data_IF_117974193529
#
_entry.id   IF_117974193529
#
_cell.length_a   1.000
_cell.length_b   1.000
_cell.length_c   1.000
_cell.angle_alpha   90.00
_cell.angle_beta   90.00
_cell.angle_gamma   90.00
#
_symmetry.space_group_name_H-M   'P 1'
#
loop_
_entity.id
_entity.type
_entity.pdbx_description
1 polymer ?
#
# COMPACT_ATOMS: atom_id res chain seq x y z
N UNK A 1 -20.08 1.98 10.49
CA UNK A 1 -18.63 3.06 10.73
C UNK A 1 -17.94 1.34 10.31
N UNK A 2 -17.50 1.62 8.86
CA UNK A 2 -16.18 1.08 8.22
C UNK A 2 -15.13 0.92 8.98
N UNK A 3 -14.04 0.17 9.12
CA UNK A 3 -12.45 0.26 9.59
C UNK A 3 -12.22 1.15 8.75
N UNK A 4 -11.19 1.86 8.91
CA UNK A 4 -10.25 3.44 8.47
C UNK A 4 -9.42 2.77 7.95
N UNK A 5 -8.77 2.25 6.88
CA UNK A 5 -8.04 1.73 6.09
C UNK A 5 -7.83 2.37 5.02
N UNK A 6 -6.03 3.15 5.01
CA UNK A 6 -6.11 3.61 3.94
C UNK A 6 -5.56 3.00 2.65
N UNK A 7 -5.40 1.10 2.67
CA UNK A 7 -5.67 0.58 1.26
C UNK A 7 -4.26 0.81 0.27
N UNK A 8 -3.33 1.82 0.97
CA UNK A 8 -2.21 2.28 -0.39
C UNK A 8 -1.05 0.51 -0.12
N UNK A 9 -0.97 0.17 0.74
CA UNK A 9 0.17 -0.90 0.80
C UNK A 9 -1.06 -2.24 0.60
N UNK A 10 0.10 -3.23 -0.29
CA UNK A 10 -0.65 -4.67 -0.27
C UNK A 10 -0.59 -5.49 1.27
N UNK A 11 -1.39 -5.66 1.72
CA UNK A 11 -1.75 -6.70 2.62
C UNK A 11 -0.48 -7.73 2.40
N UNK A 12 0.84 -7.40 3.31
CA UNK A 12 2.08 -7.79 3.17
C UNK A 12 1.81 -9.48 3.85
N UNK A 13 1.30 -10.56 3.42
CA UNK A 13 1.17 -12.17 3.51
C UNK A 13 3.15 -12.25 4.26
N UNK A 14 3.22 -11.97 5.04
CA UNK A 14 4.43 -12.60 6.15
C UNK A 14 4.39 -14.02 6.08
N UNK A 15 3.76 -14.62 5.15
CA UNK A 15 4.35 -16.27 5.34
C UNK A 15 5.80 -16.47 5.41
N UNK A 16 5.98 -16.62 7.14
CA UNK A 16 7.23 -17.16 7.43
C UNK A 16 7.30 -18.44 6.40
N UNK A 17 8.58 -18.96 5.87
CA UNK A 17 8.64 -20.51 5.47
C UNK A 17 8.52 -20.94 7.10
N UNK A 18 8.14 -21.79 7.55
CA UNK A 18 7.58 -22.86 8.50
C UNK A 18 8.76 -22.98 9.30
N UNK A 19 8.67 -22.73 10.87
CA UNK A 19 10.11 -22.66 11.70
C UNK A 19 11.10 -23.34 11.43
N UNK A 20 11.48 -23.05 10.96
CA UNK A 20 13.20 -24.29 10.84
C UNK A 20 13.39 -24.56 12.21
N UNK A 21 14.64 -25.73 12.49
CA UNK A 21 14.50 -26.36 13.85
C UNK A 21 15.08 -25.56 14.92
N UNK A 22 14.90 -24.94 15.90
CA UNK A 22 15.51 -24.21 16.58
C UNK A 22 16.55 -24.87 17.23
N UNK A 23 17.68 -24.74 16.55
CA UNK A 23 19.22 -24.97 17.43
C UNK A 23 19.38 -23.71 18.43
N UNK A 24 18.69 -24.57 19.40
CA UNK A 24 19.32 -23.37 20.76
C UNK A 24 20.77 -23.74 20.91
N UNK A 25 21.35 -22.83 20.52
CA UNK A 25 23.11 -21.86 21.51
C UNK A 25 23.03 -20.57 21.30
N UNK A 26 24.01 -20.56 22.15
CA UNK A 26 24.07 -18.94 22.38
C UNK A 26 25.07 -18.07 21.02
N UNK A 27 25.27 -17.37 20.38
CA UNK A 27 26.42 -16.60 19.86
C UNK A 27 27.34 -16.77 19.72
N UNK A 28 28.00 -16.69 18.83
CA UNK A 28 29.48 -17.15 19.14
C UNK A 28 30.42 -16.47 18.20
N UNK A 29 30.19 -15.54 17.42
CA UNK A 29 30.95 -13.96 17.05
C UNK A 29 32.00 -13.63 18.17
N UNK A 30 32.82 -14.35 18.30
CA UNK A 30 34.00 -13.90 19.28
C UNK A 30 34.07 -12.49 19.22
N UNK A 31 33.98 -11.88 20.84
CA UNK A 31 34.38 -10.26 20.86
C UNK A 31 35.21 -9.49 20.21
N UNK A 32 34.99 -7.93 20.18
CA UNK A 32 35.94 -7.42 19.48
C UNK A 32 37.28 -7.43 19.97
N UNK A 33 38.20 -7.50 21.11
CA UNK A 33 38.94 -7.56 22.14
C UNK A 33 39.54 -8.69 21.67
N UNK A 34 38.98 -9.62 20.62
CA UNK A 34 40.25 -10.94 19.75
C UNK A 34 40.95 -10.26 18.54
N UNK A 35 41.11 -8.98 18.01
CA UNK A 35 41.57 -8.56 16.89
C UNK A 35 42.79 -8.91 16.53
N UNK A 36 43.34 -9.84 16.75
CA UNK A 36 45.05 -10.52 17.00
C UNK A 36 45.07 -11.29 16.30
N UNK A 37 44.06 -12.60 16.11
CA UNK A 37 44.21 -14.11 14.94
C UNK A 37 43.99 -13.42 13.65
N UNK A 38 43.91 -12.66 13.03
CA UNK A 38 43.31 -12.14 11.94
C UNK A 38 44.64 -11.97 11.21
N UNK A 39 45.88 -12.05 12.18
CA UNK A 39 47.32 -11.80 11.35
C UNK A 39 48.29 -12.87 11.35
N UNK A 40 47.46 -14.01 11.79
CA UNK A 40 48.12 -15.51 11.26
C UNK A 40 47.22 -15.94 9.91
N UNK A 41 48.20 -15.84 9.06
CA UNK A 41 47.79 -16.15 7.82
C UNK A 41 47.64 -17.83 6.93
N UNK A 42 48.64 -18.90 8.20
CA UNK A 42 48.61 -20.21 7.63
C UNK A 42 47.88 -20.97 8.47
N UNK A 43 47.32 -21.79 8.18
CA UNK A 43 46.56 -22.91 8.42
C UNK A 43 46.79 -23.46 9.44
N UNK A 44 47.72 -23.98 9.26
CA UNK A 44 48.74 -25.03 10.43
C UNK A 44 49.14 -24.13 11.18
N UNK A 45 49.15 -22.86 11.86
CA UNK A 45 49.71 -22.11 12.62
C UNK A 45 48.57 -21.79 13.48
N UNK A 46 47.05 -21.50 12.76
CA UNK A 46 45.69 -21.23 13.20
C UNK A 46 45.64 -22.48 14.09
N UNK A 47 45.44 -23.81 13.76
CA UNK A 47 45.02 -24.98 14.08
C UNK A 47 46.46 -25.52 15.58
N UNK A 48 47.92 -24.79 15.30
CA UNK A 48 48.65 -25.07 16.65
C UNK A 48 48.42 -23.94 17.18
N UNK A 49 47.82 -22.92 17.16
CA UNK A 49 47.32 -21.38 18.53
C UNK A 49 46.02 -22.32 18.77
N UNK A 50 44.84 -22.79 18.22
CA UNK A 50 43.59 -23.33 19.07
C UNK A 50 43.91 -24.33 19.68
N UNK A 51 44.93 -25.42 19.55
CA UNK A 51 44.52 -26.93 19.97
C UNK A 51 45.49 -26.00 21.02
N UNK A 52 46.76 -25.31 21.25
CA UNK A 52 47.84 -24.53 22.59
C UNK A 52 46.67 -23.64 23.78
N UNK A 53 46.33 -22.78 22.76
CA UNK A 53 45.35 -21.97 24.19
C UNK A 53 44.19 -21.95 24.14
N UNK A 54 42.88 -23.42 23.61
CA UNK A 54 41.96 -23.24 23.76
C UNK A 54 41.41 -24.83 23.72
N UNK A 55 41.45 -25.58 25.08
CA UNK A 55 41.06 -26.89 25.41
C UNK A 55 39.60 -26.95 25.05
N UNK A 56 38.74 -27.65 24.33
CA UNK A 56 37.17 -28.11 23.94
C UNK A 56 36.92 -27.71 23.10
N UNK A 57 37.51 -27.05 22.39
CA UNK A 57 36.70 -26.34 20.51
C UNK A 57 35.48 -27.40 19.98
N UNK A 58 34.54 -27.23 19.70
CA UNK A 58 33.88 -27.76 19.09
C UNK A 58 34.67 -27.18 17.60
N UNK A 59 33.80 -28.28 16.37
CA UNK A 59 33.87 -28.13 15.08
C UNK A 59 33.93 -26.60 14.69
N UNK A 60 32.38 -26.14 15.42
CA UNK A 60 32.03 -25.06 14.67
C UNK A 60 32.92 -23.62 15.18
N UNK A 61 33.23 -23.69 16.34
CA UNK A 61 34.37 -22.85 17.05
C UNK A 61 35.49 -22.69 16.29
N UNK A 62 36.07 -23.85 16.29
CA UNK A 62 37.43 -24.12 15.24
C UNK A 62 36.95 -23.38 13.57
N UNK A 63 36.43 -23.44 13.06
CA UNK A 63 35.62 -23.09 11.66
C UNK A 63 35.45 -21.45 11.70
N UNK A 64 34.66 -21.22 12.86
CA UNK A 64 34.68 -19.71 13.38
C UNK A 64 35.82 -19.03 13.26
N UNK A 65 37.01 -19.27 13.84
CA UNK A 65 38.33 -18.89 14.05
C UNK A 65 38.76 -18.96 12.57
N UNK A 66 38.58 -20.10 11.75
CA UNK A 66 39.17 -20.25 10.39
C UNK A 66 38.68 -18.97 8.99
N UNK A 67 37.23 -19.28 9.27
CA UNK A 67 36.52 -18.11 8.21
C UNK A 67 36.53 -16.48 8.06
N UNK A 68 36.97 -16.10 7.40
CA UNK A 68 36.84 -14.33 7.07
C UNK A 68 35.43 -13.87 8.13
N UNK A 69 35.49 -12.68 9.03
CA UNK A 69 34.22 -11.69 9.47
C UNK A 69 33.12 -12.46 8.35
N UNK A 70 33.30 -11.82 7.42
CA UNK A 70 31.96 -11.76 6.25
C UNK A 70 31.43 -13.47 6.40
N UNK A 71 32.65 -14.17 6.32
CA UNK A 71 31.81 -15.55 6.04
C UNK A 71 31.00 -15.74 7.58
N UNK A 72 31.44 -15.33 8.52
CA UNK A 72 30.87 -15.85 10.10
C UNK A 72 29.48 -15.03 9.99
N UNK A 73 29.64 -13.90 9.83
CA UNK A 73 27.87 -12.70 9.70
C UNK A 73 27.11 -14.00 8.17
N UNK A 74 27.61 -14.11 7.34
CA UNK A 74 26.72 -14.85 6.48
C UNK A 74 26.23 -16.02 6.81
N UNK A 75 27.51 -17.01 7.49
CA UNK A 75 26.74 -18.16 7.91
C UNK A 75 25.86 -18.51 9.23
N UNK A 76 26.18 -17.52 9.93
CA UNK A 76 25.18 -17.02 11.18
C UNK A 76 23.54 -16.45 10.64
N UNK A 77 24.13 -15.57 9.34
CA UNK A 77 22.34 -14.92 8.75
C UNK A 77 21.36 -16.22 9.12
N UNK A 78 21.92 -17.26 8.03
CA UNK A 78 21.31 -18.46 7.48
C UNK A 78 21.04 -19.44 8.24
N UNK A 79 22.14 -19.73 9.05
CA UNK A 79 21.39 -20.45 10.67
C UNK A 79 20.53 -19.83 11.31
N UNK A 80 20.26 -19.21 11.67
CA UNK A 80 18.77 -17.98 12.26
C UNK A 80 17.80 -18.33 11.44
N UNK A 81 17.99 -18.65 10.00
CA UNK A 81 17.09 -18.40 8.73
C UNK A 81 16.89 -16.70 8.25
N UNK A 82 17.47 -15.80 8.37
CA UNK A 82 17.71 -14.25 8.13
C UNK A 82 17.47 -14.33 6.80
N UNK A 83 17.27 -15.27 5.65
CA UNK A 83 17.55 -15.42 4.17
C UNK A 83 17.34 -13.91 3.71
N UNK A 84 16.72 -12.80 3.92
CA UNK A 84 16.38 -11.63 3.69
C UNK A 84 17.54 -10.93 3.97
N UNK A 85 17.55 -10.43 5.46
CA UNK A 85 18.93 -10.03 5.53
C UNK A 85 19.88 -10.52 5.06
N UNK A 86 20.43 -12.14 5.01
CA UNK A 86 21.49 -12.33 4.26
C UNK A 86 21.95 -11.96 2.70
N UNK A 87 20.24 -11.99 1.97
CA UNK A 87 20.45 -11.43 0.62
C UNK A 87 20.61 -10.13 0.56
N UNK A 88 20.37 -9.03 1.50
CA UNK A 88 20.64 -7.59 0.86
C UNK A 88 21.50 -6.94 1.56
N UNK A 89 22.48 -8.10 2.61
CA UNK A 89 23.94 -7.86 2.76
C UNK A 89 25.38 -8.45 2.01
N UNK A 90 24.62 -9.69 1.02
CA UNK A 90 25.62 -10.15 0.68
C UNK A 90 25.67 -9.28 -0.85
N UNK A 91 24.58 -8.73 -1.36
CA UNK A 91 24.42 -8.01 -2.33
C UNK A 91 25.12 -6.30 -2.24
N UNK A 92 24.93 -6.31 -1.06
CA UNK A 92 25.66 -4.74 -0.99
C UNK A 92 27.30 -5.07 -0.68
N UNK A 93 27.51 -6.08 -0.31
CA UNK A 93 29.11 -6.32 -0.19
C UNK A 93 30.06 -6.75 -1.68
N UNK A 94 29.12 -7.51 -2.63
CA UNK A 94 29.59 -7.52 -4.22
C UNK A 94 29.38 -6.14 -4.99
N UNK A 95 28.37 -5.29 -4.91
CA UNK A 95 28.64 -4.18 -5.41
C UNK A 95 29.58 -3.06 -5.10
N UNK A 96 29.72 -3.13 -3.84
CA UNK A 96 30.76 -2.01 -3.50
C UNK A 96 31.69 -2.45 -3.82
N UNK A 97 32.50 -3.85 -4.12
CA UNK A 97 33.75 -4.33 -4.72
C UNK A 97 33.36 -3.59 -6.25
N UNK A 98 32.89 -4.49 -7.28
CA UNK A 98 32.47 -3.63 -7.99
C UNK A 98 32.72 -2.30 -8.46
N UNK A 99 32.10 -1.38 -7.61
CA UNK A 99 32.07 -0.22 -8.08
C UNK A 99 33.98 0.11 -7.74
N UNK A 100 34.47 -0.33 -6.94
CA UNK A 100 35.82 0.15 -6.80
C UNK A 100 36.18 -0.51 -7.75
N UNK A 101 36.13 -1.52 -7.78
CA UNK A 101 36.74 -2.51 -9.32
C UNK A 101 36.52 -0.80 -10.70
N UNK A 102 35.09 -0.66 -11.16
CA UNK A 102 34.87 0.01 -12.20
C UNK A 102 35.67 1.44 -11.92
N UNK A 103 35.80 2.20 -10.86
CA UNK A 103 36.06 3.39 -10.89
C UNK A 103 37.96 3.57 -11.00
N UNK A 104 38.65 2.06 -10.76
CA UNK A 104 40.10 1.95 -10.88
C UNK A 104 40.98 2.78 -10.33
N UNK A 105 42.03 2.13 -10.28
CA UNK A 105 43.02 2.79 -9.30
C UNK A 105 43.12 4.30 -8.92
N UNK A 106 43.12 5.14 -9.47
CA UNK A 106 43.34 6.34 -9.36
C UNK A 106 41.94 7.01 -8.50
N UNK A 107 40.81 6.69 -8.26
CA UNK A 107 39.90 7.09 -7.67
C UNK A 107 39.34 6.97 -5.90
N UNK A 108 39.01 8.11 -5.57
CA UNK A 108 39.09 8.07 -4.03
C UNK A 108 38.40 6.91 -3.32
N UNK A 109 37.05 6.23 -4.17
CA UNK A 109 36.81 4.72 -3.74
C UNK A 109 37.68 3.80 -3.78
N UNK A 110 38.73 3.63 -4.80
CA UNK A 110 40.02 2.93 -4.59
C UNK A 110 40.67 3.08 -3.56
N UNK A 111 41.13 3.75 -3.11
CA UNK A 111 41.89 3.79 -1.76
C UNK A 111 40.90 3.53 -0.45
N UNK A 112 39.74 3.86 -0.05
CA UNK A 112 38.77 3.87 0.66
C UNK A 112 38.82 1.85 0.84
N UNK A 113 39.12 1.29 2.13
CA UNK A 113 39.38 0.31 2.42
C UNK A 113 37.79 -0.82 1.99
N UNK A 114 37.93 -2.09 2.00
CA UNK A 114 36.71 -3.15 1.74
C UNK A 114 35.78 -2.91 2.41
N UNK A 115 34.78 -2.99 2.06
CA UNK A 115 33.53 -3.49 3.10
C UNK A 115 33.77 -4.55 3.96
N UNK A 116 33.94 -5.67 3.13
CA UNK A 116 34.56 -6.81 3.86
C UNK A 116 36.07 -6.66 4.68
N UNK A 117 36.69 -5.43 4.79
CA UNK A 117 37.95 -5.29 5.51
C UNK A 117 37.71 -4.64 7.02
N UNK A 118 35.88 -3.77 7.05
CA UNK A 118 35.51 -3.10 7.80
C UNK A 118 34.54 -3.84 8.60
N UNK A 119 35.05 -4.62 9.77
CA UNK A 119 34.48 -5.69 10.40
C UNK A 119 33.27 -5.32 11.08
N UNK A 120 33.60 -3.63 11.75
CA UNK A 120 32.45 -2.66 12.47
C UNK A 120 31.48 -2.19 12.10
N UNK A 121 31.54 -2.23 10.68
CA UNK A 121 30.39 -1.51 9.48
C UNK A 121 29.52 -2.74 9.06
N UNK A 122 30.67 -3.94 8.46
CA UNK A 122 29.75 -5.16 8.90
C UNK A 122 28.96 -5.74 9.60
N UNK A 123 29.50 -5.55 10.99
CA UNK A 123 28.88 -5.76 12.30
C UNK A 123 27.34 -4.63 12.67
N UNK A 124 27.78 -3.98 12.10
CA UNK A 124 26.04 -2.68 12.23
C UNK A 124 25.75 -3.14 11.05
N UNK A 125 25.57 -3.22 9.96
CA UNK A 125 24.79 -3.68 8.88
C UNK A 125 24.01 -5.27 9.06
N UNK A 126 24.80 -6.20 9.64
CA UNK A 126 23.98 -7.26 10.24
C UNK A 126 22.94 -6.79 11.36
N UNK A 127 23.67 -6.23 12.50
CA UNK A 127 22.92 -5.76 13.53
C UNK A 127 21.56 -5.09 12.97
N UNK A 128 21.70 -4.29 11.95
CA UNK A 128 20.46 -3.79 11.86
C UNK A 128 19.47 -4.81 10.70
N UNK A 129 20.03 -5.30 9.83
CA UNK A 129 19.26 -5.70 9.01
C UNK A 129 18.40 -7.09 9.48
N UNK A 130 19.32 -7.88 10.56
CA UNK A 130 18.61 -9.04 11.42
C UNK A 130 18.12 -8.47 12.31
N UNK A 131 18.51 -7.71 12.69
CA UNK A 131 17.38 -7.03 13.88
C UNK A 131 16.19 -6.58 13.40
N UNK A 132 15.62 -5.82 12.04
CA UNK A 132 14.48 -5.39 11.25
C UNK A 132 13.99 -6.36 11.07
N UNK A 133 14.34 -7.90 10.51
CA UNK A 133 13.68 -8.75 10.08
C UNK A 133 13.14 -9.76 11.19
N UNK A 134 14.10 -9.79 12.46
CA UNK A 134 13.27 -9.93 13.55
C UNK A 134 12.31 -9.58 14.18
N UNK A 135 12.64 -8.08 14.16
CA UNK A 135 11.49 -7.54 14.91
C UNK A 135 9.86 -7.20 13.68
N UNK A 136 9.99 -7.30 12.37
CA UNK A 136 9.02 -7.59 11.46
C UNK A 136 8.32 -8.83 12.04
N UNK A 137 9.24 -10.06 12.00
CA UNK A 137 8.77 -11.66 12.31
C UNK A 137 7.76 -11.47 13.41
N UNK A 138 8.37 -10.46 14.81
CA UNK A 138 7.50 -10.42 15.52
C UNK A 138 6.13 -9.35 15.78
N UNK A 139 6.29 -8.90 14.61
CA UNK A 139 5.11 -7.87 14.79
C UNK A 139 5.32 -6.52 15.50
N UNK A 140 6.81 -6.60 15.97
CA UNK A 140 6.95 -5.13 16.43
C UNK A 140 7.38 -3.90 15.39
N UNK A 141 6.40 -3.44 14.87
CA UNK A 141 7.08 -2.53 13.76
C UNK A 141 7.32 -1.38 14.07
N UNK A 142 7.15 -0.75 15.34
CA UNK A 142 7.62 0.39 16.17
C UNK A 142 9.47 0.08 16.18
N UNK A 143 9.76 -1.19 16.37
CA UNK A 143 11.26 -1.58 16.78
C UNK A 143 11.88 -1.60 15.20
N UNK A 144 11.20 -2.30 14.21
CA UNK A 144 11.81 -2.04 12.95
C UNK A 144 12.01 -1.09 12.82
N UNK A 145 11.14 0.22 12.75
CA UNK A 145 11.61 1.46 12.23
C UNK A 145 12.71 1.94 13.07
N UNK A 146 13.33 1.85 14.15
CA UNK A 146 14.49 2.09 14.41
C UNK A 146 15.13 1.60 14.01
N UNK A 147 15.67 0.25 13.93
CA UNK A 147 16.43 -0.11 13.15
C UNK A 147 16.99 -0.17 11.71
N UNK A 148 15.74 0.50 10.65
CA UNK A 148 15.47 0.86 9.27
C UNK A 148 16.14 2.44 9.80
N UNK A 149 15.98 3.47 10.63
CA UNK A 149 15.89 4.72 10.82
C UNK A 149 17.79 4.86 11.13
N UNK A 150 18.39 3.74 11.71
CA UNK A 150 19.78 3.49 12.10
C UNK A 150 20.57 3.01 10.37
N UNK A 151 20.09 2.21 9.79
CA UNK A 151 20.42 1.90 8.75
C UNK A 151 20.58 3.00 7.40
N UNK A 152 19.08 3.99 7.34
CA UNK A 152 19.09 5.15 6.74
C UNK A 152 20.06 5.88 7.08
N UNK A 153 20.61 6.14 7.92
CA UNK A 153 21.56 7.09 8.89
C UNK A 153 23.20 6.85 8.43
N UNK A 154 23.39 5.14 8.49
CA UNK A 154 24.44 5.14 7.85
C UNK A 154 24.88 4.93 6.20
N UNK A 155 23.38 4.82 5.66
CA UNK A 155 23.86 4.71 3.86
C UNK A 155 23.29 6.17 3.26
N UNK A 156 22.75 6.95 4.06
CA UNK A 156 22.97 8.41 4.35
C UNK A 156 23.84 9.32 3.46
N UNK A 157 24.04 9.79 1.90
CA UNK A 157 25.40 9.86 1.33
C UNK A 157 26.16 9.26 0.66
N UNK A 158 26.34 7.77 1.10
CA UNK A 158 26.77 6.70 -0.08
C UNK A 158 26.31 6.73 -1.47
N UNK A 159 27.37 6.10 -2.00
CA UNK A 159 26.71 5.67 -3.54
C UNK A 159 26.49 4.57 -3.25
N UNK A 160 26.10 3.83 -2.68
CA UNK A 160 25.90 2.45 -2.83
C UNK A 160 24.67 1.63 -3.07
N UNK A 161 24.31 0.91 -4.10
CA UNK A 161 23.36 0.57 -4.76
C UNK A 161 23.43 -1.40 -4.70
N UNK A 162 21.93 -1.55 -4.82
CA UNK A 162 21.31 -3.04 -4.40
C UNK A 162 21.39 -3.46 -6.21
N UNK A 163 21.24 -4.74 -6.19
CA UNK A 163 21.04 -5.63 -7.70
C UNK A 163 20.65 -4.88 -8.72
N UNK A 164 19.30 -4.20 -8.20
CA UNK A 164 18.43 -3.43 -9.34
C UNK A 164 19.00 -1.98 -9.64
N UNK A 165 19.66 -1.40 -8.90
CA UNK A 165 20.54 -0.05 -8.91
C UNK A 165 19.85 0.99 -8.14
N UNK A 166 18.84 0.76 -7.19
CA UNK A 166 18.32 1.66 -6.37
C UNK A 166 19.75 1.83 -4.95
N UNK A 167 19.64 3.02 -4.07
CA UNK A 167 20.53 3.17 -3.70
C UNK A 167 19.94 2.87 -2.29
N UNK A 168 21.15 2.14 -1.29
CA UNK A 168 20.58 1.51 0.10
C UNK A 168 20.17 2.77 1.14
N UNK A 169 20.42 4.08 0.44
CA UNK A 169 19.80 4.97 1.04
C UNK A 169 18.53 4.97 0.60
N UNK A 170 17.71 4.76 -0.51
CA UNK A 170 16.42 4.49 -1.39
C UNK A 170 15.78 3.44 -1.04
N UNK A 171 16.55 2.40 -0.64
CA UNK A 171 15.85 1.19 -0.11
C UNK A 171 15.62 1.30 1.31
N UNK A 172 16.32 1.46 2.27
CA UNK A 172 16.07 2.37 4.01
C UNK A 172 14.44 3.25 3.36
N UNK A 173 14.81 4.23 2.85
CA UNK A 173 13.46 5.30 2.72
C UNK A 173 11.96 4.63 2.22
N UNK A 174 12.27 3.44 1.33
CA UNK A 174 11.37 2.59 1.22
C UNK A 174 10.53 2.00 2.38
N UNK A 175 11.45 1.38 3.13
CA UNK A 175 11.33 0.49 4.04
C UNK A 175 10.73 1.07 5.29
N UNK A 176 11.24 2.75 5.73
CA UNK A 176 10.58 3.38 6.72
C UNK A 176 9.23 3.74 6.03
N UNK A 177 8.74 4.36 4.83
CA UNK A 177 8.30 4.80 4.60
C UNK A 177 6.74 3.52 4.47
N UNK A 178 6.91 2.21 3.86
CA UNK A 178 6.08 1.81 4.58
C UNK A 178 5.76 1.25 5.77
N UNK A 179 6.82 1.33 6.75
CA UNK A 179 6.26 0.71 8.67
C UNK A 179 5.44 2.60 8.84
N UNK A 180 5.73 3.56 8.25
CA UNK A 180 5.60 4.86 9.27
C UNK A 180 3.91 4.50 8.79
N UNK A 181 3.58 4.35 7.25
CA UNK A 181 1.98 4.07 6.68
C UNK A 181 1.71 3.02 7.51
N UNK A 182 1.69 2.12 8.16
CA UNK A 182 1.26 0.59 8.43
C UNK A 182 1.07 1.41 10.28
N UNK A 183 2.15 1.74 10.99
CA UNK A 183 1.80 2.49 12.24
C UNK A 183 1.02 3.47 12.36
N UNK A 184 0.95 4.58 11.18
CA UNK A 184 -0.29 5.33 10.74
C UNK A 184 -1.30 5.11 10.63
N UNK A 185 -1.75 4.16 9.70
CA UNK A 185 -2.99 3.18 10.21
C UNK A 185 -3.12 2.77 10.97
N UNK A 186 -2.54 2.29 11.93
CA UNK A 186 -3.22 1.53 13.32
C UNK A 186 -3.54 2.61 13.95
N UNK A 187 -2.89 3.49 14.21
CA UNK A 187 -3.11 4.96 14.95
C UNK A 187 -4.83 5.44 14.29
N UNK A 188 -4.78 5.54 13.08
CA UNK A 188 -6.08 5.78 13.08
C UNK A 188 -7.17 4.80 13.27
N UNK A 189 -6.78 3.63 13.29
CA UNK A 189 -7.93 2.71 13.86
C UNK A 189 -8.06 2.70 15.31
N UNK A 190 -7.16 3.59 16.40
CA UNK A 190 -7.32 3.93 17.60
C UNK A 190 -7.79 5.05 17.47
N UNK A 191 -8.09 5.71 16.60
CA UNK A 191 -8.98 7.59 16.45
C UNK A 191 -7.27 8.62 17.15
N UNK A 192 -6.18 8.11 16.77
CA UNK A 192 -4.77 8.96 17.51
C UNK A 192 -4.57 9.85 16.11
N UNK A 193 -5.33 10.65 15.70
CA UNK A 193 -5.14 11.40 14.04
C UNK A 193 -3.98 11.88 14.45
N UNK A 194 -3.77 12.31 15.51
CA UNK A 194 -2.33 13.62 15.40
C UNK A 194 -1.55 12.83 15.49
N UNK A 195 -1.27 11.80 15.86
CA UNK A 195 0.41 11.02 16.21
C UNK A 195 0.27 10.29 14.48
N UNK A 196 -1.06 9.44 14.09
CA UNK A 196 -0.83 9.18 12.93
C UNK A 196 -0.59 10.85 11.56
N UNK A 197 -0.57 11.89 11.44
CA UNK A 197 -0.20 12.62 10.65
C UNK A 197 0.87 12.85 11.20
N UNK A 198 1.71 12.72 12.46
CA UNK A 198 3.22 12.97 12.10
C UNK A 198 3.56 11.78 11.89
N UNK A 199 3.16 10.63 11.97
CA UNK A 199 3.94 9.74 11.34
C UNK A 199 4.07 9.26 10.01
N UNK A 200 2.75 9.81 9.36
CA UNK A 200 2.77 10.23 8.04
C UNK A 200 3.75 11.06 7.11
N UNK A 201 3.70 11.96 8.11
CA UNK A 201 4.71 13.56 7.59
C UNK A 201 6.73 12.77 7.53
N UNK A 202 6.69 11.94 8.58
CA UNK A 202 7.75 11.14 8.38
C UNK A 202 7.88 10.50 7.26
N UNK A 203 7.11 9.67 6.72
CA UNK A 203 6.44 8.73 5.50
C UNK A 203 6.81 9.77 4.58
N UNK A 204 6.34 10.95 4.32
CA UNK A 204 6.22 11.68 3.21
C UNK A 204 7.61 11.86 2.94
N UNK A 205 8.68 12.46 3.91
CA UNK A 205 9.71 13.08 4.08
C UNK A 205 10.87 11.89 3.90
N UNK A 206 10.94 10.46 4.07
CA UNK A 206 11.26 8.68 3.38
C UNK A 206 11.00 9.09 1.86
N UNK A 207 9.65 9.50 1.89
CA UNK A 207 9.34 9.13 -0.15
C UNK A 207 10.14 9.97 -0.44
N UNK A 208 9.92 11.36 0.09
CA UNK A 208 11.14 12.35 -0.82
C UNK A 208 12.30 12.41 -1.24
N UNK A 209 13.27 11.41 0.11
CA UNK A 209 14.48 11.26 0.22
C UNK A 209 14.97 10.32 -0.43
N UNK A 210 13.61 8.69 -0.62
CA UNK A 210 14.13 7.74 -1.46
C UNK A 210 13.89 8.33 -3.19
N UNK A 211 13.57 9.60 -3.60
CA UNK A 211 13.62 10.04 -4.75
C UNK A 211 12.45 8.97 -5.62
N UNK A 212 11.76 8.08 -5.15
CA UNK A 212 10.64 7.57 -5.90
C UNK A 212 9.29 8.79 -6.07
N UNK A 213 9.30 8.86 -6.95
CA UNK A 213 7.98 10.10 -7.41
C UNK A 213 6.93 9.72 -6.96
N UNK A 214 6.24 8.27 -7.44
CA UNK A 214 5.37 7.61 -7.13
C UNK A 214 5.16 7.33 -5.43
N UNK A 215 6.14 6.89 -4.67
CA UNK A 215 5.62 6.87 -3.48
C UNK A 215 5.36 8.53 -3.03
N UNK A 216 5.86 9.40 -3.29
CA UNK A 216 5.67 10.41 -2.86
C UNK A 216 4.25 10.69 -2.70
N UNK A 217 4.24 10.63 -4.21
CA UNK A 217 2.14 10.67 -4.44
C UNK A 217 1.69 10.05 -3.35
N UNK A 218 1.74 8.79 -3.40
CA UNK A 218 1.09 7.48 -2.31
C UNK A 218 1.04 7.98 -0.86
N UNK A 219 2.33 8.91 -0.91
CA UNK A 219 2.46 9.77 0.84
C UNK A 219 1.66 10.67 1.26
N UNK A 220 1.46 11.42 0.02
CA UNK A 220 0.73 12.68 0.18
C UNK A 220 -0.80 12.27 0.46
N UNK A 221 -1.27 11.38 -0.47
CA UNK A 221 -2.32 10.86 -0.60
C UNK A 221 -2.74 9.89 0.93
N UNK A 222 -1.70 9.19 1.42
CA UNK A 222 -2.32 8.95 2.92
C UNK A 222 -2.37 9.81 4.03
N UNK A 223 -1.26 11.00 4.06
CA UNK A 223 -1.26 12.18 4.88
C UNK A 223 -2.54 12.83 4.93
N UNK A 224 -3.22 13.27 3.52
CA UNK A 224 -4.47 13.79 3.11
C UNK A 224 -5.67 13.07 3.50
N UNK A 225 -5.84 11.59 3.68
CA UNK A 225 -6.24 10.65 4.23
C UNK A 225 -6.59 11.20 6.12
N UNK A 226 -5.49 11.54 6.43
CA UNK A 226 -5.19 11.59 8.21
C UNK A 226 -5.76 12.79 8.12
N UNK A 227 -5.60 14.10 7.50
CA UNK A 227 -6.12 14.92 7.31
C UNK A 227 -7.57 15.34 7.37
N UNK A 228 -7.83 14.54 6.43
CA UNK A 228 -9.50 14.47 6.41
C UNK A 228 -10.06 13.66 7.78
N UNK A 229 -9.28 12.69 8.24
CA UNK A 229 -10.18 12.43 9.80
C UNK A 229 -9.87 12.98 10.99
N UNK A 230 -8.72 13.80 10.56
CA UNK A 230 -8.48 15.16 11.73
C UNK A 230 -9.90 16.09 11.96
N UNK A 231 -10.71 15.97 10.72
CA UNK A 231 -11.02 17.34 10.65
C UNK A 231 -10.51 18.32 10.07
N UNK A 232 -9.23 18.62 9.36
CA UNK A 232 -8.55 19.19 9.06
C UNK A 232 -8.42 19.28 7.32
N UNK A 233 -10.14 19.59 7.03
CA UNK A 233 -11.02 19.41 5.37
C UNK A 233 -9.83 20.00 4.53
N UNK A 234 -9.45 21.10 4.64
CA UNK A 234 -8.89 22.33 3.43
C UNK A 234 -7.33 21.73 3.70
N UNK A 235 -6.42 21.34 4.70
CA UNK A 235 -5.52 21.19 4.57
C UNK A 235 -5.15 19.70 4.07
N UNK A 236 -6.28 18.53 4.13
CA UNK A 236 -6.31 17.14 3.17
C UNK A 236 -6.23 17.53 1.66
N UNK A 237 -7.35 18.53 1.58
CA UNK A 237 -7.74 19.09 0.36
C UNK A 237 -5.95 19.68 -0.54
N UNK A 238 -5.25 20.14 -0.15
CA UNK A 238 -4.31 21.14 0.00
C UNK A 238 -3.48 19.89 -0.29
N UNK A 239 -2.88 18.90 0.77
CA UNK A 239 -2.38 17.89 0.38
C UNK A 239 -2.55 17.02 -0.73
N UNK A 240 -3.90 16.88 -1.04
CA UNK A 240 -4.44 15.61 -1.87
C UNK A 240 -4.10 16.32 -3.09
N UNK A 241 -3.86 18.21 -3.39
CA UNK A 241 -3.76 18.22 -5.14
C UNK A 241 -2.37 17.66 -5.16
N UNK A 242 -1.32 17.68 -4.16
CA UNK A 242 -0.34 17.67 -4.26
C UNK A 242 0.28 16.09 -4.83
N UNK A 243 -0.49 15.21 -4.29
CA UNK A 243 -0.60 13.66 -4.91
C UNK A 243 -1.65 13.80 -6.20
N UNK A 244 -2.70 14.95 -6.85
CA UNK A 244 -3.15 14.31 -7.87
C UNK A 244 -1.99 14.92 -9.24
N UNK A 245 -1.04 16.15 -8.58
CA UNK A 245 -0.41 16.59 -9.77
C UNK A 245 0.93 15.79 -9.69
N UNK A 246 0.84 15.04 -8.72
CA UNK A 246 2.38 13.90 -9.27
C UNK A 246 1.28 12.71 -9.74
N UNK A 247 0.75 11.84 -9.95
CA UNK A 247 -0.24 11.16 -10.37
C UNK A 247 -0.64 11.22 -11.69
N UNK A 248 -0.75 12.16 -12.42
CA UNK A 248 -0.93 13.13 -13.46
C UNK A 248 0.31 13.04 -14.28
N UNK A 249 1.50 13.71 -13.60
CA UNK A 249 2.76 13.79 -14.03
C UNK A 249 3.34 12.24 -14.63
N UNK A 250 3.04 10.93 -13.81
CA UNK A 250 3.32 9.56 -13.71
C UNK A 250 2.40 8.94 -15.17
N UNK A 251 1.12 9.99 -15.24
CA UNK A 251 -0.25 9.07 -15.91
C UNK A 251 -0.65 7.65 -15.02
N UNK A 252 -0.73 7.83 -13.85
CA UNK A 252 -0.72 6.93 -12.77
C UNK A 252 -2.75 7.34 -12.73
N UNK A 253 -3.21 6.37 -13.60
CA UNK A 253 -4.61 6.35 -13.73
C UNK A 253 -5.07 5.93 -12.11
N UNK A 254 -4.86 4.39 -11.98
CA UNK A 254 -4.82 3.99 -10.47
C UNK A 254 -4.93 5.72 -9.36
N UNK A 255 -3.88 6.10 -9.04
CA UNK A 255 -3.47 6.97 -8.43
C UNK A 255 -4.47 7.93 -8.15
N UNK A 256 -4.50 8.28 -9.70
CA UNK A 256 -5.59 9.66 -9.99
C UNK A 256 -7.40 9.20 -9.37
N UNK A 257 -7.33 8.15 -9.74
CA UNK A 257 -9.14 7.64 -9.03
C UNK A 257 -8.82 7.28 -7.83
N UNK A 258 -8.20 7.19 -6.96
CA UNK A 258 -8.05 7.35 -5.69
C UNK A 258 -8.14 8.39 -4.86
N UNK A 259 -7.04 9.12 -5.87
CA UNK A 259 -6.68 10.83 -5.30
C UNK A 259 -8.69 11.87 -5.49
N UNK A 260 -8.59 11.49 -6.75
CA UNK A 260 -10.31 12.27 -7.37
C UNK A 260 -11.27 11.62 -6.39
N UNK A 261 -11.38 10.13 -6.03
CA UNK A 261 -12.39 9.42 -4.91
C UNK A 261 -12.51 10.43 -3.47
N UNK A 262 -11.00 10.23 -3.24
CA UNK A 262 -11.08 11.15 -2.10
C UNK A 262 -11.23 12.85 -2.28
N UNK A 263 -10.80 13.27 -2.92
CA UNK A 263 -11.82 14.70 -2.78
C UNK A 263 -12.72 14.65 -2.97
N UNK A 264 -13.83 13.98 -3.69
CA UNK A 264 -15.24 14.07 -3.61
C UNK A 264 -15.34 13.57 -2.50
N UNK A 265 -15.20 12.25 -1.50
CA UNK A 265 -15.72 12.26 -0.28
C UNK A 265 -15.27 13.39 0.65
N UNK A 266 -14.30 14.01 0.62
CA UNK A 266 -14.55 15.24 1.69
C UNK A 266 -15.38 16.56 1.50
N UNK A 267 -15.11 16.93 -0.44
CA UNK A 267 -16.51 17.66 -0.39
C UNK A 267 -17.78 17.24 -0.09
N UNK A 268 -17.92 15.70 -0.57
CA UNK A 268 -19.51 15.29 0.24
C UNK A 268 -19.10 15.26 1.57
N UNK A 269 -18.45 15.17 2.33
CA UNK A 269 -18.52 14.86 3.56
C UNK A 269 -18.71 16.79 4.49
N UNK A 270 -18.65 17.38 3.81
CA UNK A 270 -18.60 18.85 4.00
C UNK A 270 -20.14 19.54 3.21
N UNK A 271 -20.86 18.79 2.49
CA UNK A 271 -21.98 19.02 1.79
C UNK A 271 -22.13 19.55 0.65
N UNK A 272 -21.05 19.72 0.23
CA UNK A 272 -20.50 20.59 -0.76
C UNK A 272 -20.53 20.13 -2.17
N UNK A 273 -21.51 19.02 -2.15
CA UNK A 273 -21.53 17.84 -3.37
C UNK A 273 -21.44 18.54 -4.77
N UNK A 274 -22.32 19.69 -4.70
CA UNK A 274 -22.12 20.21 -6.30
C UNK A 274 -20.91 20.84 -6.85
N UNK A 275 -19.49 21.31 -5.99
CA UNK A 275 -18.12 21.73 -5.69
C UNK A 275 -17.74 20.24 -5.96
N UNK A 276 -18.06 19.08 -5.71
CA UNK A 276 -17.87 17.72 -6.18
C UNK A 276 -17.54 17.30 -7.10
N UNK A 277 -18.64 17.68 -7.82
CA UNK A 277 -19.67 17.20 -9.07
C UNK A 277 -18.51 18.07 -10.36
N UNK A 278 -18.21 19.41 -9.71
CA UNK A 278 -17.70 20.58 -10.45
C UNK A 278 -16.41 19.80 -11.02
N UNK A 279 -15.44 19.61 -9.43
CA UNK A 279 -14.26 18.76 -9.59
C UNK A 279 -14.37 17.69 -10.41
N UNK A 280 -14.74 16.72 -10.09
CA UNK A 280 -14.51 15.33 -10.94
C UNK A 280 -15.14 15.71 -12.53
N UNK A 281 -16.03 16.42 -12.38
CA UNK A 281 -16.44 17.03 -14.23
C UNK A 281 -14.61 17.78 -15.02
N UNK A 282 -14.04 17.90 -13.90
CA UNK A 282 -12.71 19.09 -14.51
C UNK A 282 -11.16 17.44 -14.58
N UNK A 283 -11.68 16.36 -13.67
CA UNK A 283 -11.19 15.62 -13.60
C UNK A 283 -11.50 14.82 -15.11
N UNK A 284 -12.54 14.68 -15.64
CA UNK A 284 -12.83 13.68 -16.64
C UNK A 284 -12.68 14.46 -17.82
N UNK A 285 -12.31 15.81 -17.71
CA UNK A 285 -12.21 16.52 -19.04
C UNK A 285 -10.46 16.31 -19.36
N UNK A 286 -9.76 16.25 -18.09
CA UNK A 286 -8.40 16.06 -18.08
C UNK A 286 -8.13 14.68 -18.75
N UNK A 287 -9.40 13.76 -17.69
CA UNK A 287 -8.47 12.16 -18.97
C UNK A 287 -8.90 12.26 -20.01
N UNK A 288 -9.64 12.48 -20.24
CA UNK A 288 -10.56 12.59 -21.89
C UNK A 288 -8.97 13.36 -22.49
N UNK A 289 -8.52 14.66 -22.31
CA UNK A 289 -7.46 14.77 -22.93
C UNK A 289 -6.19 14.46 -23.10
N UNK A 290 -6.03 13.58 -22.32
CA UNK A 290 -4.68 12.71 -21.74
C UNK A 290 -4.89 11.33 -22.19
N UNK A 291 -5.88 11.00 -23.24
CA UNK A 291 -6.54 9.74 -23.38
C UNK A 291 -5.99 8.34 -22.28
N UNK A 292 -6.22 8.43 -20.97
CA UNK A 292 -6.69 7.74 -20.04
C UNK A 292 -7.71 7.42 -19.73
N UNK A 293 -7.98 6.18 -20.35
CA UNK A 293 -9.27 6.37 -20.66
C UNK A 293 -10.01 4.93 -19.67
N UNK A 294 -8.88 4.39 -18.66
CA UNK A 294 -9.71 3.87 -17.37
C UNK A 294 -9.89 5.03 -16.41
N UNK A 295 -9.25 6.19 -16.41
CA UNK A 295 -9.77 7.06 -15.46
C UNK A 295 -10.69 8.06 -15.98
N UNK A 296 -11.74 7.85 -17.13
CA UNK A 296 -12.77 7.74 -17.62
C UNK A 296 -14.14 7.24 -17.27
N UNK A 297 -13.36 5.64 -17.26
CA UNK A 297 -14.66 4.92 -16.27
C UNK A 297 -14.04 5.05 -14.60
N UNK A 298 -13.48 5.63 -14.28
CA UNK A 298 -13.06 6.01 -12.74
C UNK A 298 -13.99 7.23 -12.28
N UNK A 299 -14.01 8.13 -13.16
CA UNK A 299 -14.66 9.26 -13.51
C UNK A 299 -16.13 9.69 -13.43
N UNK A 300 -16.60 8.68 -14.59
CA UNK A 300 -18.06 8.39 -14.53
C UNK A 300 -18.24 7.16 -12.98
N UNK A 301 -17.90 6.89 -12.66
CA UNK A 301 -18.14 6.41 -11.43
C UNK A 301 -17.96 6.86 -10.12
N UNK A 302 -17.32 7.42 -10.04
CA UNK A 302 -17.42 8.54 -9.03
C UNK A 302 -18.44 9.93 -8.91
N UNK A 303 -18.64 10.69 -10.21
CA UNK A 303 -19.56 11.34 -10.61
C UNK A 303 -20.57 10.46 -10.06
N UNK A 304 -21.43 9.32 -10.52
CA UNK A 304 -22.39 8.62 -9.97
C UNK A 304 -22.70 8.39 -9.09
N UNK A 305 -21.88 8.01 -7.86
CA UNK A 305 -21.72 7.75 -6.77
C UNK A 305 -21.82 9.13 -5.71
N UNK A 306 -21.58 10.36 -6.41
CA UNK A 306 -21.98 11.69 -5.57
C UNK A 306 -23.25 11.96 -5.88
N UNK A 307 -23.77 12.11 -7.30
CA UNK A 307 -25.41 11.79 -7.33
C UNK A 307 -26.02 10.74 -6.99
N UNK A 308 -25.80 9.34 -6.69
CA UNK A 308 -26.33 8.79 -5.91
C UNK A 308 -26.37 9.34 -4.30
N UNK A 309 -25.62 9.21 -3.86
CA UNK A 309 -25.62 9.93 -2.58
C UNK A 309 -26.33 11.21 -2.06
N UNK A 310 -26.71 11.97 -3.05
CA UNK A 310 -27.59 12.81 -3.35
C UNK A 310 -28.99 12.80 -3.71
N UNK A 311 -29.09 11.48 -3.60
CA UNK A 311 -30.55 11.21 -4.22
C UNK A 311 -31.00 11.37 -5.62
N UNK A 312 -29.97 11.43 -6.27
CA UNK A 312 -30.23 12.23 -8.08
C UNK A 312 -30.02 10.96 -8.76
N UNK A 313 -30.74 9.82 -8.26
CA UNK A 313 -30.63 8.02 -9.06
C UNK A 313 -30.32 8.03 -10.22
N UNK A 314 -31.40 8.90 -10.66
CA UNK A 314 -30.97 8.78 -12.42
C UNK A 314 -30.10 9.45 -13.03
N UNK A 315 -29.53 10.45 -12.57
CA UNK A 315 -28.41 10.71 -12.99
C UNK A 315 -27.11 9.87 -12.61
N UNK A 316 -27.14 9.31 -11.40
CA UNK A 316 -26.27 8.24 -11.18
C UNK A 316 -26.61 7.09 -11.88
N UNK A 317 -27.26 6.98 -12.52
CA UNK A 317 -27.61 5.77 -13.41
C UNK A 317 -27.07 5.82 -14.85
N UNK A 318 -27.08 6.86 -15.12
CA UNK A 318 -26.80 7.62 -16.26
C UNK A 318 -25.03 7.37 -16.35
N UNK A 319 -24.79 8.17 -15.34
CA UNK A 319 -23.10 8.00 -15.19
C UNK A 319 -22.13 6.44 -15.08
N UNK A 320 -23.04 5.55 -14.25
CA UNK A 320 -22.38 4.24 -13.86
C UNK A 320 -22.88 3.44 -15.39
N UNK A 321 -23.73 3.89 -16.13
CA UNK A 321 -24.22 3.13 -17.62
C UNK A 321 -23.06 3.48 -18.72
N UNK A 322 -22.55 5.19 -18.82
CA UNK A 322 -21.65 5.42 -19.38
C UNK A 322 -20.27 4.62 -19.02
N UNK A 323 -20.24 4.58 -17.49
CA UNK A 323 -18.93 3.70 -17.31
C UNK A 323 -18.79 2.39 -17.50
N UNK A 324 -19.65 1.84 -17.62
CA UNK A 324 -20.23 0.10 -18.53
C UNK A 324 -19.67 0.27 -19.37
N UNK A 325 -19.98 1.08 -20.23
CA UNK A 325 -19.73 1.26 -21.49
C UNK A 325 -18.09 1.18 -22.45
N UNK A 326 -18.02 2.14 -21.34
CA UNK A 326 -16.56 2.51 -21.43
C UNK A 326 -15.58 1.90 -21.18
N UNK A 327 -15.87 0.96 -20.18
CA UNK A 327 -14.89 -0.62 -19.64
C UNK A 327 -15.44 -1.25 -20.33
N UNK A 328 -16.63 -1.37 -21.29
CA UNK A 328 -16.44 -2.60 -22.30
C UNK A 328 -15.65 -2.18 -23.49
N UNK A 329 -15.85 -1.08 -24.08
CA UNK A 329 -14.87 -0.45 -24.63
C UNK A 329 -13.33 -1.20 -24.46
N UNK A 330 -13.52 -1.13 -23.41
CA UNK A 330 -11.69 -1.48 -23.14
C UNK A 330 -11.63 -3.00 -22.76
N UNK A 331 -12.48 -3.47 -23.33
CA UNK A 331 -12.49 -4.95 -22.57
C UNK A 331 -12.10 -5.14 -21.28
N UNK A 332 -11.79 -4.58 -20.06
CA UNK A 332 -11.90 -4.86 -18.93
C UNK A 332 -12.96 -5.61 -18.09
N UNK A 333 -13.48 -6.98 -18.14
CA UNK A 333 -14.24 -7.47 -17.34
C UNK A 333 -14.21 -7.02 -15.88
N UNK A 334 -13.30 -7.59 -15.07
CA UNK A 334 -13.39 -6.46 -13.98
C UNK A 334 -13.90 -5.24 -13.77
N UNK A 335 -13.39 -4.18 -14.49
CA UNK A 335 -14.47 -2.96 -14.21
C UNK A 335 -15.86 -2.91 -14.86
N UNK A 336 -16.20 -3.94 -16.24
CA UNK A 336 -17.46 -3.69 -16.47
C UNK A 336 -18.27 -4.39 -15.47
N UNK A 337 -18.12 -5.43 -14.55
CA UNK A 337 -18.45 -5.82 -13.26
C UNK A 337 -18.67 -4.73 -12.31
N UNK A 338 -17.50 -4.31 -12.05
CA UNK A 338 -18.11 -3.40 -11.00
C UNK A 338 -18.35 -1.81 -11.25
N UNK A 339 -19.29 -1.35 -12.69
CA UNK A 339 -19.61 -0.51 -13.26
C UNK A 339 -21.16 -0.87 -12.96
N UNK A 340 -21.36 -1.93 -13.64
CA UNK A 340 -22.54 -2.74 -13.56
C UNK A 340 -23.33 -3.24 -12.18
N UNK A 341 -22.15 -3.36 -11.37
CA UNK A 341 -22.48 -3.58 -9.46
C UNK A 341 -23.64 -1.86 -9.46
N UNK A 342 -22.61 -1.54 -9.66
CA UNK A 342 -23.03 0.31 -9.57
C UNK A 342 -24.53 0.32 -10.00
N UNK A 343 -24.58 0.28 -11.26
CA UNK A 343 -26.20 0.74 -11.96
C UNK A 343 -27.38 -0.42 -11.22
N UNK A 344 -26.73 -1.78 -10.60
CA UNK A 344 -27.65 -2.27 -9.74
C UNK A 344 -28.12 -1.69 -8.75
N UNK A 345 -26.71 -0.99 -7.64
CA UNK A 345 -27.27 -0.40 -6.95
C UNK A 345 -27.91 0.92 -6.88
N UNK A 346 -27.72 2.01 -8.06
CA UNK A 346 -28.61 2.99 -8.72
C UNK A 346 -29.96 2.64 -8.64
N UNK A 347 -29.84 1.58 -9.74
CA UNK A 347 -31.64 1.30 -9.86
C UNK A 347 -32.37 0.40 -8.47
N UNK A 348 -31.85 -0.24 -7.76
CA UNK A 348 -32.34 -0.51 -6.00
C UNK A 348 -32.55 0.84 -5.69
N UNK A 349 -31.85 1.71 -5.80
CA UNK A 349 -32.45 2.96 -5.19
C UNK A 349 -33.88 3.57 -5.26
N UNK A 350 -33.49 3.95 -7.12
CA UNK A 350 -34.67 4.45 -7.69
C UNK A 350 -36.06 3.63 -7.16
N UNK A 351 -36.20 2.40 -7.52
CA UNK A 351 -36.70 1.70 -6.49
C UNK A 351 -37.34 1.41 -5.15
N UNK A 352 -36.32 1.61 -4.46
CA UNK A 352 -36.74 1.91 -2.79
C UNK A 352 -37.29 3.14 -2.56
N UNK A 353 -37.15 4.56 -3.74
CA UNK A 353 -37.72 5.96 -3.59
C UNK A 353 -39.29 5.41 -4.00
N UNK A 354 -39.42 4.77 -4.66
CA UNK A 354 -41.10 4.58 -5.63
C UNK A 354 -41.61 3.77 -4.22
N UNK A 355 -40.87 2.70 -3.84
CA UNK A 355 -41.56 1.92 -2.48
C UNK A 355 -42.16 2.28 -1.62
N UNK A 356 -40.96 2.99 -1.40
CA UNK A 356 -41.18 4.12 0.71
C UNK A 356 -42.36 5.09 0.11
N UNK A 357 -42.45 6.10 -0.79
CA UNK A 357 -43.96 6.41 -1.54
C UNK A 357 -44.70 6.07 -1.66
N UNK A 358 -45.36 4.82 -1.89
CA UNK A 358 -46.24 3.66 -1.84
C UNK A 358 -46.67 3.91 -0.29
N UNK A 359 -45.52 3.26 0.02
CA UNK A 359 -45.64 2.88 1.44
C UNK A 359 -46.22 3.81 2.85
N UNK A 360 -46.02 5.00 2.68
CA UNK A 360 -46.21 6.16 3.10
C UNK A 360 -47.70 6.59 2.76
N UNK A 361 -48.04 6.58 1.60
CA UNK A 361 -49.24 6.39 1.31
C UNK A 361 -50.30 5.38 0.74
N UNK A 362 -50.06 4.77 2.12
CA UNK A 362 -50.58 3.14 2.07
C UNK A 362 -52.43 3.17 2.12
N UNK A 363 -53.19 4.14 2.85
CA UNK A 363 -54.40 4.35 2.86
C UNK A 363 -54.79 4.56 1.18
N UNK A 364 -54.26 4.88 0.17
CA UNK A 364 -54.32 4.74 -1.33
C UNK A 364 -54.36 3.46 -1.65
N UNK A 365 -55.80 3.03 -1.99
CA UNK A 365 -56.06 2.00 -2.71
C UNK A 365 -54.94 1.44 -4.19
N UNK A 366 -54.61 2.23 -4.95
CA UNK A 366 -53.74 2.49 -5.97
C UNK A 366 -51.79 2.26 -5.38
N UNK A 367 -52.17 2.45 -4.32
CA UNK A 367 -50.15 2.24 -4.16
C UNK A 367 -50.15 0.85 -2.97
N UNK A 368 -51.79 0.40 -2.51
CA UNK A 368 -51.78 -0.83 -2.13
C UNK A 368 -51.48 -1.91 -2.87
N UNK A 369 -52.48 -1.97 -4.28
CA UNK A 369 -52.23 -2.51 -5.64
C UNK A 369 -50.50 -3.09 -5.98
N UNK A 370 -50.21 -1.12 -6.00
CA UNK A 370 -48.34 -1.47 -6.58
C UNK A 370 -47.60 -1.85 -5.75
N UNK A 371 -47.45 -1.89 -4.17
CA UNK A 371 -47.33 -2.69 -3.16
C UNK A 371 -47.17 -4.41 -3.02
N UNK A 372 -48.49 -4.68 -3.57
CA UNK A 372 -48.79 -6.05 -4.16
C UNK A 372 -48.41 -6.46 -5.20
N UNK A 373 -48.07 -6.05 -6.26
CA UNK A 373 -48.19 -6.47 -7.85
C UNK A 373 -46.09 -6.77 -7.63
N UNK A 374 -45.74 -5.53 -7.05
CA UNK A 374 -44.01 -5.65 -6.68
C UNK A 374 -43.39 -7.16 -5.52
N UNK A 375 -44.47 -7.12 -4.80
CA UNK A 375 -43.95 -8.69 -3.79
C UNK A 375 -44.64 -9.68 -4.77
N UNK A 376 -45.07 -9.66 -5.57
CA UNK A 376 -45.13 -10.75 -6.77
C UNK A 376 -44.12 -10.91 -7.76
N UNK A 377 -44.09 -9.88 -8.42
CA UNK A 377 -43.42 -9.81 -9.44
C UNK A 377 -41.75 -9.19 -9.74
N UNK A 378 -41.56 -8.59 -8.34
CA UNK A 378 -40.64 -7.73 -8.45
C UNK A 378 -40.35 -6.90 -9.81
N UNK A 379 -41.50 -6.43 -10.24
CA UNK A 379 -41.49 -5.57 -11.41
C UNK A 379 -41.17 -4.30 -11.07
N UNK A 380 -40.61 -3.04 -11.81
CA UNK A 380 -40.71 -1.61 -11.81
C UNK A 380 -41.83 -1.21 -11.26
N UNK A 381 -41.68 -1.09 -10.36
CA UNK A 381 -42.68 -0.02 -9.65
C UNK A 381 -43.11 1.32 -10.51
N UNK A 382 -42.19 1.62 -11.25
CA UNK A 382 -42.33 2.83 -11.99
C UNK A 382 -42.54 3.04 -13.37
N UNK A 383 -42.31 2.15 -14.02
CA UNK A 383 -43.00 1.99 -15.30
C UNK A 383 -44.25 0.71 -15.67
N UNK A 384 -44.65 -0.51 -15.23
CA UNK A 384 -45.47 -0.64 -15.61
C UNK A 384 -47.15 -0.31 -15.15
N UNK A 385 -47.72 0.02 -15.90
CA UNK A 385 -49.42 0.07 -15.77
C UNK A 385 -50.16 -0.98 -15.10
N UNK A 386 -50.37 -0.96 -13.95
CA UNK A 386 -51.08 -1.49 -13.72
C UNK A 386 -52.32 -2.81 -14.28
N UNK A 387 -52.31 -3.65 -14.54
CA UNK A 387 -52.90 -4.62 -15.04
C UNK A 387 -54.27 -4.56 -15.06
N UNK A 388 -55.30 -3.81 -15.86
CA UNK A 388 -56.58 -3.32 -15.74
C UNK A 388 -57.34 -4.63 -15.32
N UNK A 389 -58.01 -4.80 -14.22
CA UNK A 389 -58.31 -6.22 -13.27
C UNK A 389 -59.62 -6.06 -14.55
N UNK A 390 -59.50 -7.02 -15.68
CA UNK A 390 -60.25 -7.86 -16.01
C UNK A 390 -61.65 -8.43 -15.60
N UNK A 391 -62.72 -7.29 -15.85
CA UNK A 391 -63.88 -8.66 -15.19
C UNK A 391 -65.28 -7.61 -14.58
N UNK A 392 -65.76 -6.96 -15.46
CA UNK A 392 -67.05 -7.68 -15.61
C UNK A 392 -67.82 -6.74 -16.79
N UNK A 393 -68.38 -6.70 -18.42
CA UNK A 393 -69.31 -6.05 -18.78
C UNK A 393 -70.39 -7.13 -18.93
N UNK A 394 -71.41 -7.07 -18.07
CA UNK A 394 -72.49 -7.68 -18.39
C UNK A 394 -73.45 -6.95 -19.68
N UNK A 395 -73.42 -7.84 -20.35
CA UNK A 395 -74.14 -7.59 -21.66
C UNK A 395 -75.41 -8.33 -21.49
N UNK A 396 -76.50 -7.46 -21.71
CA UNK A 396 -77.74 -8.22 -21.07
C UNK A 396 -78.28 -8.35 -22.36
N UNK A 397 -78.58 -9.36 -22.80
CA UNK A 397 -79.36 -10.17 -24.09
C UNK A 397 -80.83 -9.09 -24.55
N UNK A 398 -81.05 -8.97 -25.98
CA UNK A 398 -81.76 -8.68 -26.71
C UNK A 398 -83.11 -9.73 -26.58
N UNK A 399 -83.98 -9.44 -26.36
CA UNK A 399 -85.10 -10.33 -26.68
C UNK A 399 -86.01 -10.18 -28.00
N UNK A 400 -86.16 -11.10 -29.05
CA UNK A 400 -86.81 -11.30 -30.28
C UNK A 400 -87.28 -10.14 -30.98
#
# INVERSE_FOLDING_TARGET
>A
MSPVKMNVLPQAVIQSPGEHPKFIEQSLCPPLDFARIHLIKDKDAIDDYVAKNIKGVSKQEADAYRNSYKKNICIDMLRRGYHKSFSELLTLIQKWNALREAAGPGSAIWHEKSLEEQPDKLDQLYHFLTGAEAAQRAGHVTKAAEYFEAFYQITEGTSWKDETGHTYASLACQHLWRIYTLLADKMLENKEHQEAIKMLKKALKMAKEGGDIKTQGEAAYCLSLAYHFSGEHETALAVLNTSVEIFTTLCDSAGLGRAYAAVAKILASQGKSNEAVKYLGEFMKDAESANLSQSLVDANILLGKVHNETGKYNEALQYFSQASEAAKALKDLPLVAEAESYCGIAKAHQLMVAFNSHVAAAADPLSLQCLLAWKQNRSDMCTDPLPAAHGKETSASKPL
#
